data_IF_074194226743
#
_entry.id   IF_074194226743
#
_cell.length_a   1.000
_cell.length_b   1.000
_cell.length_c   1.000
_cell.angle_alpha   90.00
_cell.angle_beta   90.00
_cell.angle_gamma   90.00
#
_symmetry.space_group_name_H-M   'P 1'
#
loop_
_entity.id
_entity.type
_entity.pdbx_description
1 polymer ?
#
# COMPACT_ATOMS: atom_id res chain seq x y z
N UNK A 1 -1.15 35.63 11.35
CA UNK A 1 -1.68 34.50 10.93
C UNK A 1 -2.09 35.31 9.59
N UNK A 2 -1.71 35.05 8.38
CA UNK A 2 -2.75 35.52 6.92
C UNK A 2 -3.56 34.73 7.00
N UNK A 3 -4.73 35.46 6.73
CA UNK A 3 -6.03 35.34 6.17
C UNK A 3 -5.91 33.97 5.26
N UNK A 4 -7.32 32.85 5.45
CA UNK A 4 -7.53 32.11 4.38
C UNK A 4 -7.95 32.54 3.12
N UNK A 5 -8.65 33.26 2.99
CA UNK A 5 -9.56 34.32 2.24
C UNK A 5 -8.06 34.55 1.24
N UNK A 6 -7.29 35.76 2.20
CA UNK A 6 -5.82 35.58 1.24
C UNK A 6 -5.37 35.47 0.71
N UNK A 7 -4.73 33.64 0.99
CA UNK A 7 -4.39 33.10 0.20
C UNK A 7 -5.22 32.25 -1.03
N UNK A 8 -6.42 31.64 -0.73
CA UNK A 8 -7.26 31.37 -1.74
C UNK A 8 -7.80 32.56 -2.45
N UNK A 9 -7.72 34.05 -2.83
CA UNK A 9 -7.45 34.93 -3.49
C UNK A 9 -6.84 35.16 -4.10
N UNK A 10 -5.28 34.63 -3.57
CA UNK A 10 -3.65 35.11 -4.72
C UNK A 10 -3.68 33.91 -4.99
N UNK A 11 -4.89 32.69 -4.96
CA UNK A 11 -4.81 31.19 -5.89
C UNK A 11 -5.92 31.51 -7.10
N UNK A 12 -6.62 32.51 -6.67
CA UNK A 12 -7.86 33.01 -7.67
C UNK A 12 -7.18 33.82 -8.40
N UNK A 13 -6.32 34.37 -7.64
CA UNK A 13 -5.67 35.50 -9.00
C UNK A 13 -4.93 35.10 -9.76
N UNK A 14 -4.54 34.21 -9.98
CA UNK A 14 -3.24 32.95 -10.30
C UNK A 14 -1.52 33.68 -10.15
N UNK A 15 -1.64 34.18 -9.06
CA UNK A 15 -0.26 34.70 -8.74
C UNK A 15 0.75 33.83 -7.27
N UNK A 16 0.67 32.43 -6.85
CA UNK A 16 1.10 31.86 -6.46
C UNK A 16 2.46 31.50 -7.29
N UNK A 17 3.92 31.75 -6.35
CA UNK A 17 4.56 32.03 -7.43
C UNK A 17 5.51 30.30 -7.01
N UNK A 18 5.85 29.59 -7.95
CA UNK A 18 6.64 28.33 -8.03
C UNK A 18 7.29 27.89 -6.52
N UNK A 19 7.17 26.90 -6.31
CA UNK A 19 7.98 26.52 -4.85
C UNK A 19 9.32 26.18 -5.11
N UNK A 20 10.54 27.28 -5.03
CA UNK A 20 11.70 26.76 -5.52
C UNK A 20 12.56 27.89 -3.75
N UNK A 21 12.92 27.14 -2.91
CA UNK A 21 14.29 27.64 -1.99
C UNK A 21 13.29 27.14 -0.28
N UNK A 22 13.31 25.97 -0.01
CA UNK A 22 13.32 26.12 1.22
C UNK A 22 14.83 26.76 1.85
N UNK A 23 14.59 27.25 3.43
CA UNK A 23 15.46 26.73 4.25
C UNK A 23 15.01 26.26 5.24
N UNK A 24 15.47 25.24 5.83
CA UNK A 24 15.24 24.13 7.04
C UNK A 24 15.10 24.69 8.01
N UNK A 25 14.23 24.24 8.90
CA UNK A 25 14.21 23.66 10.48
C UNK A 25 13.41 22.83 10.57
N UNK A 26 13.90 21.82 11.59
CA UNK A 26 12.47 20.25 11.21
C UNK A 26 11.39 20.58 12.42
N UNK A 27 10.35 20.08 12.65
CA UNK A 27 9.84 19.62 13.72
C UNK A 27 9.05 18.76 13.55
N UNK A 28 9.53 17.36 14.17
CA UNK A 28 8.20 15.88 14.11
C UNK A 28 7.44 16.33 14.55
N UNK A 29 6.80 15.77 13.45
CA UNK A 29 5.05 15.92 13.35
C UNK A 29 4.26 14.82 14.27
N UNK A 30 3.92 14.89 15.69
CA UNK A 30 3.64 14.46 16.25
C UNK A 30 2.34 14.38 16.17
N UNK A 31 1.21 12.93 15.77
CA UNK A 31 -0.07 13.26 15.31
C UNK A 31 -0.72 13.82 16.14
N UNK A 32 -1.32 15.13 16.06
CA UNK A 32 -2.42 15.57 17.02
C UNK A 32 -3.68 15.80 16.97
N UNK A 33 -4.15 14.82 17.73
CA UNK A 33 -5.65 14.29 17.82
C UNK A 33 -6.15 15.68 18.27
N UNK A 34 -7.67 16.47 17.28
CA UNK A 34 -7.99 17.41 17.58
C UNK A 34 -9.18 17.51 16.81
N UNK A 35 -9.66 16.57 16.94
CA UNK A 35 -11.28 16.70 16.82
C UNK A 35 -12.29 17.70 17.86
N UNK A 36 -12.25 19.25 17.26
CA UNK A 36 -13.66 20.21 17.68
C UNK A 36 -13.99 20.38 16.34
N UNK A 37 -15.30 20.44 16.39
CA UNK A 37 -15.86 20.56 14.92
C UNK A 37 -15.95 22.40 15.05
N UNK A 38 -14.91 23.26 14.08
CA UNK A 38 -15.67 24.47 13.74
C UNK A 38 -14.32 24.97 12.83
N UNK A 39 -12.83 24.31 12.76
CA UNK A 39 -12.31 24.31 12.01
C UNK A 39 -12.54 24.65 10.75
N UNK A 40 -11.67 25.26 9.76
CA UNK A 40 -11.62 24.41 8.45
C UNK A 40 -10.22 23.64 8.53
N UNK A 41 -10.03 22.40 8.02
CA UNK A 41 -9.27 21.72 7.71
C UNK A 41 -8.65 22.66 6.22
N UNK A 42 -7.76 23.70 6.47
CA UNK A 42 -6.84 24.28 5.73
C UNK A 42 -6.26 23.70 4.98
N UNK A 43 -5.00 22.65 5.48
CA UNK A 43 -4.31 21.32 5.29
C UNK A 43 -4.73 20.94 3.62
N UNK A 44 -5.75 20.20 4.59
CA UNK A 44 -6.18 18.88 3.47
C UNK A 44 -6.90 19.87 2.14
N UNK A 45 -7.20 21.09 2.73
CA UNK A 45 -8.34 22.03 1.26
C UNK A 45 -6.75 22.06 0.26
N UNK A 46 -5.54 22.89 0.80
CA UNK A 46 -4.15 22.93 -0.03
C UNK A 46 -4.30 21.97 -0.92
N UNK A 47 -3.98 20.71 0.16
CA UNK A 47 -3.81 19.29 -0.61
C UNK A 47 -4.32 19.26 -1.58
N UNK A 48 -5.71 19.71 -1.87
CA UNK A 48 -6.39 18.77 -2.58
C UNK A 48 -6.47 19.74 -4.07
N UNK A 49 -6.29 21.15 -3.70
CA UNK A 49 -6.13 22.17 -4.89
C UNK A 49 -4.60 22.05 -5.15
N UNK A 50 -3.71 22.06 -4.41
CA UNK A 50 -2.24 21.20 -5.31
C UNK A 50 -1.97 20.18 -6.09
N UNK A 51 -3.11 19.18 -5.99
CA UNK A 51 -2.77 17.93 -6.67
C UNK A 51 -3.70 18.30 -7.58
N UNK A 52 -4.94 18.99 -7.48
CA UNK A 52 -5.43 19.25 -8.96
C UNK A 52 -4.98 20.14 -9.94
N UNK A 53 -3.96 20.85 -9.66
CA UNK A 53 -3.05 21.69 -10.31
C UNK A 53 -1.79 21.11 -10.77
N UNK A 54 -1.51 20.25 -9.93
CA UNK A 54 0.13 19.40 -10.34
C UNK A 54 -0.75 18.37 -11.36
N UNK A 55 -1.49 17.45 -11.10
CA UNK A 55 -2.30 16.00 -11.63
C UNK A 55 -2.67 16.50 -12.97
N UNK A 56 -3.83 17.59 -12.61
CA UNK A 56 -5.09 17.67 -13.45
C UNK A 56 -4.97 19.03 -14.37
N UNK A 57 -4.11 19.97 -14.21
CA UNK A 57 -3.31 21.08 -15.03
C UNK A 57 -4.41 22.48 -14.69
N UNK A 58 -5.08 22.33 -13.16
CA UNK A 58 -5.86 23.18 -13.25
C UNK A 58 -5.18 24.30 -13.07
N UNK A 59 -5.28 25.71 -13.79
CA UNK A 59 -4.52 26.98 -13.37
C UNK A 59 -5.53 28.25 -13.02
N UNK A 60 -6.89 27.78 -12.26
CA UNK A 60 -7.48 28.86 -11.38
C UNK A 60 -8.79 27.86 -11.34
N UNK A 61 -9.73 28.98 -10.26
CA UNK A 61 -10.79 28.52 -9.63
C UNK A 61 -12.07 28.48 -10.80
N UNK A 62 -12.09 28.43 -11.87
CA UNK A 62 -13.21 28.56 -12.80
C UNK A 62 -12.95 27.22 -13.47
N UNK A 63 -11.58 26.47 -13.76
CA UNK A 63 -11.53 25.54 -14.06
C UNK A 63 -11.78 24.06 -13.14
N UNK A 64 -12.15 24.63 -11.92
CA UNK A 64 -12.83 23.61 -10.92
C UNK A 64 -14.45 23.19 -11.78
N UNK A 65 -14.84 22.36 -12.27
CA UNK A 65 -15.92 21.83 -12.69
C UNK A 65 -15.90 20.42 -11.71
N UNK A 66 -17.64 19.97 -12.12
CA UNK A 66 -18.27 19.00 -11.40
C UNK A 66 -17.13 17.24 -12.25
N UNK A 67 -16.95 17.34 -13.37
CA UNK A 67 -15.85 16.35 -14.13
C UNK A 67 -14.60 16.28 -13.37
N UNK A 68 -13.49 17.51 -13.11
CA UNK A 68 -12.70 17.61 -12.32
C UNK A 68 -12.41 17.07 -10.88
N UNK A 69 -13.76 17.44 -10.27
CA UNK A 69 -14.20 17.00 -8.55
C UNK A 69 -14.33 15.66 -8.74
N UNK A 70 -14.37 14.90 -10.03
CA UNK A 70 -14.55 13.42 -10.31
C UNK A 70 -13.54 12.96 -10.20
N UNK A 71 -12.42 13.28 -10.91
CA UNK A 71 -11.46 12.79 -11.64
C UNK A 71 -10.45 13.28 -10.34
N UNK A 72 -10.30 14.58 -9.76
CA UNK A 72 -9.75 14.38 -8.17
C UNK A 72 -10.05 13.44 -7.24
N UNK A 73 -11.02 13.20 -7.16
CA UNK A 73 -11.72 12.37 -6.23
C UNK A 73 -11.30 10.48 -6.29
N UNK A 74 -11.58 9.89 -7.64
CA UNK A 74 -11.98 9.09 -8.08
C UNK A 74 -10.37 8.21 -8.20
N UNK A 75 -9.78 9.44 -8.90
CA UNK A 75 -8.40 9.26 -10.06
C UNK A 75 -7.43 9.40 -8.72
N UNK A 76 -6.96 10.41 -8.96
CA UNK A 76 -5.54 11.28 -8.58
C UNK A 76 -5.52 11.19 -7.02
N UNK A 77 -6.79 11.33 -6.20
CA UNK A 77 -6.49 11.25 -4.64
C UNK A 77 -5.92 9.97 -4.22
N UNK A 78 -6.49 9.15 -4.42
CA UNK A 78 -6.14 7.95 -4.12
C UNK A 78 -5.19 6.70 -4.28
N UNK A 79 -4.50 7.90 -5.81
CA UNK A 79 -2.96 7.30 -5.85
C UNK A 79 -1.98 8.05 -5.98
N UNK A 80 -2.23 9.19 -5.24
CA UNK A 80 -1.50 9.75 -5.01
C UNK A 80 -1.31 10.17 -3.21
N UNK A 81 -2.46 10.09 -2.21
CA UNK A 81 -2.59 10.26 -1.10
C UNK A 81 -3.09 8.77 -0.57
N UNK A 82 -2.03 8.83 0.44
CA UNK A 82 -2.32 7.71 1.62
C UNK A 82 -3.13 8.24 2.45
N UNK A 83 -4.48 7.39 2.58
CA UNK A 83 -5.80 8.22 4.14
C UNK A 83 -5.92 6.94 3.79
N UNK A 84 -6.58 6.98 5.42
CA UNK A 84 -7.70 6.28 6.19
C UNK A 84 -9.14 6.46 6.29
N UNK A 85 -9.86 4.97 6.17
CA UNK A 85 -11.15 5.18 5.94
C UNK A 85 -11.68 6.15 6.87
N UNK A 86 -11.03 6.48 8.12
CA UNK A 86 -11.76 7.27 8.84
C UNK A 86 -11.82 8.85 8.72
N UNK A 87 -10.73 8.91 7.49
CA UNK A 87 -10.31 10.78 7.41
C UNK A 87 -11.21 11.00 6.79
N UNK A 88 -11.73 10.19 5.91
CA UNK A 88 -13.09 10.47 4.43
C UNK A 88 -14.27 11.23 4.61
N UNK A 89 -14.68 11.45 6.09
CA UNK A 89 -15.64 12.53 6.12
C UNK A 89 -15.30 14.07 6.24
N UNK A 90 -13.97 14.00 6.98
CA UNK A 90 -12.52 15.05 6.89
C UNK A 90 -12.92 15.95 6.08
N UNK A 91 -11.97 15.13 4.76
CA UNK A 91 -11.83 15.31 3.34
C UNK A 91 -13.42 15.95 2.48
N UNK A 92 -14.17 15.49 3.18
CA UNK A 92 -15.10 15.78 2.40
C UNK A 92 -15.69 17.38 2.79
N UNK A 93 -15.65 17.72 4.18
CA UNK A 93 -16.28 18.74 5.24
C UNK A 93 -14.84 19.41 4.57
N UNK A 94 -13.83 19.55 4.18
CA UNK A 94 -12.86 20.74 3.76
C UNK A 94 -13.26 20.81 2.35
N UNK A 95 -13.67 20.02 1.42
CA UNK A 95 -14.12 20.23 0.37
C UNK A 95 -15.78 21.38 0.13
N UNK A 96 -16.75 21.03 1.08
CA UNK A 96 -17.47 21.97 1.32
C UNK A 96 -17.33 23.03 1.51
N UNK A 97 -16.33 23.40 2.79
CA UNK A 97 -15.83 24.36 3.14
C UNK A 97 -14.82 25.34 1.98
N UNK A 98 -14.24 24.86 1.05
CA UNK A 98 -13.61 25.20 -0.06
C UNK A 98 -14.61 25.77 -1.01
N UNK A 99 -15.52 24.82 -1.40
CA UNK A 99 -16.70 25.37 -2.27
C UNK A 99 -17.87 26.68 -1.68
N UNK A 100 -17.69 26.43 -0.42
CA UNK A 100 -18.52 27.64 0.44
C UNK A 100 -17.72 29.20 0.08
N UNK A 101 -16.43 29.05 0.26
CA UNK A 101 -15.28 30.10 0.06
C UNK A 101 -15.25 30.71 -0.78
N UNK A 102 -14.97 29.35 -2.16
CA UNK A 102 -15.01 30.02 -3.46
C UNK A 102 -16.32 30.61 -4.00
N UNK A 103 -17.52 30.10 -3.53
CA UNK A 103 -19.06 31.13 -3.62
C UNK A 103 -18.70 32.31 -3.15
N UNK A 104 -18.91 32.50 -1.92
CA UNK A 104 -18.68 33.70 -1.27
C UNK A 104 -17.70 34.89 -1.65
N UNK A 105 -16.61 34.19 -2.00
CA UNK A 105 -15.58 35.22 -3.12
C UNK A 105 -16.11 35.80 -4.49
N UNK A 106 -16.91 34.55 -4.83
CA UNK A 106 -17.40 35.54 -6.12
C UNK A 106 -16.25 34.94 -6.78
N UNK A 107 -15.06 33.74 -6.63
CA UNK A 107 -14.43 33.23 -7.52
C UNK A 107 -14.78 32.25 -8.33
N UNK A 108 -16.08 31.31 -7.86
CA UNK A 108 -16.42 30.82 -9.05
C UNK A 108 -17.65 30.94 -9.99
N UNK A 109 -18.23 30.66 -10.91
CA UNK A 109 -19.24 31.29 -11.67
C UNK A 109 -20.64 30.69 -11.39
N UNK A 110 -22.06 31.80 -10.89
CA UNK A 110 -23.15 31.16 -10.03
C UNK A 110 -23.45 30.04 -10.43
N UNK A 111 -24.09 29.39 -9.54
CA UNK A 111 -24.53 28.21 -9.12
C UNK A 111 -23.35 26.91 -9.80
N UNK A 112 -22.30 26.96 -10.04
CA UNK A 112 -21.33 26.15 -10.04
C UNK A 112 -20.65 25.47 -8.53
N UNK A 113 -20.78 26.65 -7.09
CA UNK A 113 -20.68 25.99 -6.46
C UNK A 113 -21.94 24.72 -5.78
N UNK A 114 -23.18 25.18 -6.16
CA UNK A 114 -23.95 24.02 -5.90
C UNK A 114 -23.79 22.90 -6.82
N UNK A 115 -23.01 22.95 -8.23
CA UNK A 115 -23.40 22.12 -8.82
C UNK A 115 -22.05 20.66 -8.37
N UNK A 116 -21.09 21.64 -7.68
CA UNK A 116 -19.89 20.75 -7.33
C UNK A 116 -20.04 20.51 -5.97
N UNK A 117 -20.50 20.70 -4.71
CA UNK A 117 -21.33 20.08 -4.01
C UNK A 117 -22.58 18.99 -4.48
N UNK A 118 -23.64 19.04 -5.50
CA UNK A 118 -24.44 18.24 -5.87
C UNK A 118 -23.05 17.07 -6.25
N UNK A 119 -22.56 17.26 -7.09
CA UNK A 119 -21.19 16.48 -7.36
C UNK A 119 -20.45 15.73 -6.71
N UNK A 120 -19.98 16.80 -5.73
CA UNK A 120 -19.10 15.97 -4.06
C UNK A 120 -20.28 14.50 -3.32
N UNK A 121 -21.87 15.16 -3.28
CA UNK A 121 -22.76 14.10 -2.82
C UNK A 121 -22.88 12.79 -3.51
N UNK A 122 -22.82 12.87 -4.99
CA UNK A 122 -22.68 11.53 -5.71
C UNK A 122 -21.85 10.72 -5.69
N UNK A 123 -20.44 11.36 -5.70
CA UNK A 123 -19.16 10.85 -5.92
C UNK A 123 -18.81 10.43 -4.42
N UNK A 124 -19.42 10.67 -2.99
CA UNK A 124 -18.79 10.23 -1.81
C UNK A 124 -19.06 9.23 -1.47
N UNK A 125 -20.04 8.18 -1.82
CA UNK A 125 -19.93 6.76 -1.84
C UNK A 125 -19.25 6.09 -2.58
N UNK A 126 -18.75 5.92 -3.76
CA UNK A 126 -17.56 5.62 -4.28
C UNK A 126 -16.52 6.14 -3.89
N UNK A 127 -16.09 7.35 -3.56
CA UNK A 127 -14.75 7.37 -2.87
C UNK A 127 -14.17 7.19 -1.69
N UNK A 128 -15.44 6.91 -0.94
CA UNK A 128 -15.19 6.49 0.60
C UNK A 128 -14.94 4.90 0.27
N UNK A 129 -15.35 3.86 -0.75
CA UNK A 129 -15.13 2.94 -0.90
C UNK A 129 -13.85 2.50 -1.73
N UNK A 130 -13.11 3.13 -2.35
CA UNK A 130 -11.73 3.63 -2.86
C UNK A 130 -10.83 3.56 -1.89
N UNK A 131 -11.07 4.41 -0.48
CA UNK A 131 -10.02 4.68 0.09
C UNK A 131 -10.31 3.59 1.19
N UNK A 132 -11.48 3.10 1.36
CA UNK A 132 -11.21 1.96 2.41
C UNK A 132 -10.18 0.64 1.13
N UNK A 133 -10.85 0.63 0.23
CA UNK A 133 -10.01 -0.68 -0.27
C UNK A 133 -8.43 -0.34 -0.26
N UNK A 134 -8.42 0.91 -0.54
CA UNK A 134 -6.57 1.19 -0.71
C UNK A 134 -6.16 0.89 0.57
N UNK A 135 -6.59 1.69 1.69
CA UNK A 135 -6.06 1.38 3.16
C UNK A 135 -6.26 0.22 3.50
N UNK A 136 -7.29 -0.94 3.07
CA UNK A 136 -6.70 -2.37 3.62
C UNK A 136 -5.65 -2.68 2.49
N UNK A 137 -5.68 -2.41 1.47
CA UNK A 137 -4.68 -3.03 0.33
C UNK A 137 -2.47 -2.12 1.26
N UNK A 138 -2.94 -1.26 1.65
CA UNK A 138 -1.65 -0.44 2.17
C UNK A 138 -1.32 -1.25 3.39
N UNK A 139 -2.32 -1.26 4.32
CA UNK A 139 -2.04 -2.07 5.70
C UNK A 139 -1.71 -3.78 5.38
N UNK A 140 -2.36 -3.98 4.67
CA UNK A 140 -2.07 -5.50 4.03
C UNK A 140 -0.30 -5.40 4.05
N UNK A 141 -0.09 -5.04 2.58
CA UNK A 141 1.71 -4.46 2.01
C UNK A 141 2.43 -4.45 3.23
N UNK A 142 2.28 -3.50 3.71
CA UNK A 142 2.81 -3.12 5.46
C UNK A 142 2.98 -4.43 6.31
N UNK A 143 2.03 -4.76 6.57
CA UNK A 143 2.41 -6.09 7.47
C UNK A 143 2.87 -7.01 6.43
N UNK A 144 3.27 -7.43 5.46
CA UNK A 144 3.70 -8.06 4.43
C UNK A 144 5.20 -7.60 4.90
N UNK A 145 5.35 -6.65 4.68
CA UNK A 145 6.99 -6.15 4.38
C UNK A 145 7.62 -6.49 5.95
N UNK A 146 6.63 -6.24 7.13
CA UNK A 146 7.09 -6.54 8.68
C UNK A 146 7.09 -8.14 8.78
N UNK A 147 6.50 -8.55 8.24
CA UNK A 147 6.34 -9.65 8.47
C UNK A 147 7.71 -10.82 7.80
N UNK A 148 8.22 -10.28 6.56
CA UNK A 148 9.15 -10.36 5.73
C UNK A 148 10.72 -10.17 6.21
N UNK A 149 10.59 -9.00 6.62
CA UNK A 149 11.58 -8.62 7.93
C UNK A 149 12.21 -9.60 9.47
N UNK A 150 10.90 -9.75 10.01
CA UNK A 150 10.66 -11.01 11.01
C UNK A 150 11.46 -11.98 10.37
N UNK A 151 11.01 -12.48 9.22
CA UNK A 151 11.46 -13.49 8.81
C UNK A 151 12.78 -14.18 8.48
N UNK A 152 13.30 -12.69 7.93
CA UNK A 152 14.79 -12.40 7.67
C UNK A 152 15.97 -12.66 9.09
N UNK A 153 15.21 -12.19 10.14
CA UNK A 153 15.80 -12.02 11.25
C UNK A 153 15.51 -13.50 12.02
N UNK A 154 15.12 -13.94 11.62
CA UNK A 154 14.86 -15.99 12.53
C UNK A 154 13.49 -15.87 13.15
N UNK A 155 12.49 -14.60 13.00
CA UNK A 155 11.65 -14.77 13.95
C UNK A 155 10.49 -15.69 13.60
N UNK A 156 9.96 -17.03 14.58
CA UNK A 156 9.06 -17.22 14.32
C UNK A 156 7.62 -17.04 14.49
N UNK A 157 7.02 -16.59 13.22
CA UNK A 157 5.81 -15.76 13.19
C UNK A 157 4.49 -16.31 13.84
N UNK A 158 4.57 -17.73 14.27
CA UNK A 158 3.58 -18.53 14.99
C UNK A 158 4.01 -18.03 16.75
N UNK A 159 4.80 -17.64 16.96
CA UNK A 159 5.44 -17.40 18.55
C UNK A 159 4.77 -15.99 18.71
N UNK A 160 3.86 -15.82 19.23
CA UNK A 160 3.31 -14.35 19.80
C UNK A 160 4.23 -13.81 20.49
N UNK A 161 4.80 -14.06 21.52
CA UNK A 161 5.62 -13.73 22.35
C UNK A 161 7.17 -12.90 21.35
N UNK A 162 7.61 -14.07 20.38
CA UNK A 162 8.43 -13.66 19.59
C UNK A 162 8.84 -12.59 18.65
N UNK A 163 7.07 -12.69 18.07
CA UNK A 163 6.64 -11.50 17.22
C UNK A 163 6.62 -9.82 18.39
N UNK A 164 5.93 -9.85 19.40
CA UNK A 164 6.25 -9.08 20.14
C UNK A 164 7.54 -8.65 20.84
N UNK A 165 8.17 -8.93 21.19
CA UNK A 165 9.73 -8.71 21.66
C UNK A 165 10.45 -7.91 20.28
N UNK A 166 10.20 -8.39 18.82
CA UNK A 166 10.71 -7.85 17.55
C UNK A 166 9.74 -6.52 17.50
N UNK A 167 8.90 -6.27 17.76
CA UNK A 167 8.57 -5.70 17.42
C UNK A 167 8.23 -4.24 18.29
N UNK A 168 8.85 -4.77 19.55
CA UNK A 168 9.05 -3.85 20.94
C UNK A 168 10.42 -3.12 20.71
N UNK A 169 10.92 -4.10 19.86
CA UNK A 169 12.96 -3.72 19.77
C UNK A 169 12.97 -3.01 18.17
N UNK A 170 12.27 -3.38 17.54
CA UNK A 170 12.09 -2.33 16.36
C UNK A 170 11.43 -1.03 16.71
N UNK A 171 10.38 -1.06 17.05
CA UNK A 171 10.26 0.06 17.55
C UNK A 171 10.74 1.60 18.71
N UNK A 172 11.63 0.71 19.17
CA UNK A 172 12.90 1.01 20.25
C UNK A 172 13.66 1.84 19.64
N UNK A 173 13.85 1.46 18.01
CA UNK A 173 14.94 2.10 17.12
C UNK A 173 14.50 3.40 17.04
N UNK A 174 15.38 4.13 16.79
CA UNK A 174 15.22 6.05 16.01
C UNK A 174 14.93 5.47 14.42
N UNK A 175 13.34 6.32 14.35
CA UNK A 175 12.88 6.88 13.22
C UNK A 175 13.64 6.73 12.02
N UNK A 176 14.78 7.14 12.00
CA UNK A 176 15.61 7.40 10.65
C UNK A 176 16.49 5.96 10.53
N UNK A 177 16.57 5.05 11.35
CA UNK A 177 17.31 3.38 11.56
C UNK A 177 15.74 2.69 11.01
N UNK A 178 14.67 2.91 11.58
CA UNK A 178 13.39 1.79 11.10
C UNK A 178 13.31 2.17 9.48
N UNK A 179 13.38 3.29 9.28
CA UNK A 179 13.11 3.74 7.93
C UNK A 179 14.75 3.41 6.94
N UNK A 180 15.79 3.37 7.52
CA UNK A 180 16.79 3.00 6.81
C UNK A 180 16.88 1.53 6.60
N UNK A 181 16.46 0.49 7.40
CA UNK A 181 16.00 -0.98 7.61
C UNK A 181 14.79 -1.37 6.48
N UNK A 182 13.71 -0.24 6.44
CA UNK A 182 13.15 -1.26 5.53
C UNK A 182 13.13 -0.97 4.20
N UNK A 183 13.74 0.33 4.20
CA UNK A 183 14.15 0.55 3.13
C UNK A 183 15.41 -0.32 1.72
N UNK A 184 16.09 -0.83 2.72
CA UNK A 184 16.86 -1.59 2.83
C UNK A 184 16.18 -3.03 2.81
N UNK A 185 15.36 -3.54 3.11
CA UNK A 185 14.77 -4.64 2.90
C UNK A 185 13.82 -4.61 1.50
N UNK A 186 13.24 -3.47 1.72
CA UNK A 186 12.23 -3.06 0.27
C UNK A 186 13.36 -3.37 -1.01
N UNK A 187 14.31 -2.67 -1.12
CA UNK A 187 15.06 -2.91 -2.04
C UNK A 187 15.59 -3.77 -2.77
N UNK A 188 16.23 -5.17 -1.53
CA UNK A 188 16.74 -6.22 -1.59
C UNK A 188 15.33 -7.24 -2.17
N UNK A 189 14.21 -6.76 -1.61
CA UNK A 189 12.88 -7.64 -2.16
C UNK A 189 12.45 -7.68 -3.88
N UNK A 190 12.90 -5.94 -4.09
CA UNK A 190 12.21 -5.40 -5.42
C UNK A 190 13.62 -6.34 -5.96
N UNK A 191 14.75 -6.43 -6.00
CA UNK A 191 15.87 -6.98 -6.85
C UNK A 191 15.46 -8.36 -6.88
N UNK A 192 14.42 -9.40 -6.11
CA UNK A 192 13.73 -10.67 -5.95
C UNK A 192 12.64 -10.67 -7.07
N UNK A 193 12.45 -9.24 -7.49
CA UNK A 193 11.31 -9.60 -9.01
C UNK A 193 12.08 -9.94 -10.17
N UNK A 194 10.88 -11.66 -10.37
CA UNK A 194 11.68 -11.93 -11.73
C UNK A 194 10.44 -11.40 -12.72
N UNK A 195 10.63 -11.03 -13.78
CA UNK A 195 9.59 -11.00 -15.43
C UNK A 195 8.69 -11.65 -15.16
N UNK A 196 7.71 -11.19 -15.75
CA UNK A 196 6.18 -11.74 -15.80
C UNK A 196 6.72 -13.03 -16.94
N UNK A 197 6.89 -14.27 -16.19
CA UNK A 197 6.99 -15.70 -17.45
C UNK A 197 5.60 -15.95 -18.08
N UNK A 198 5.48 -15.86 -19.12
CA UNK A 198 4.61 -16.56 -19.97
C UNK A 198 5.24 -18.08 -20.38
N UNK A 199 3.98 -18.76 -19.59
CA UNK A 199 4.23 -20.54 -19.56
C UNK A 199 3.94 -20.60 -20.88
N UNK A 200 5.35 -21.59 -21.41
CA UNK A 200 4.73 -22.33 -22.55
C UNK A 200 4.01 -22.90 -23.02
N UNK A 201 3.22 -23.21 -24.46
CA UNK A 201 2.26 -24.10 -24.25
C UNK A 201 2.28 -25.27 -23.92
N UNK A 202 1.11 -26.22 -23.12
CA UNK A 202 1.10 -27.27 -22.60
C UNK A 202 1.86 -28.58 -23.15
N UNK A 203 1.49 -28.72 -23.89
CA UNK A 203 2.05 -29.92 -25.23
C UNK A 203 4.13 -29.41 -25.11
N UNK A 204 4.21 -28.30 -24.80
CA UNK A 204 5.43 -27.87 -24.81
C UNK A 204 6.22 -28.46 -23.21
N UNK A 205 5.61 -27.82 -22.46
CA UNK A 205 5.71 -28.24 -21.24
C UNK A 205 5.38 -29.61 -21.04
N UNK A 206 4.82 -30.53 -21.25
CA UNK A 206 4.24 -31.84 -20.89
C UNK A 206 5.98 -32.80 -21.80
N UNK A 207 6.25 -31.79 -22.88
CA UNK A 207 7.38 -32.57 -24.02
C UNK A 207 8.75 -32.76 -22.52
N UNK A 208 8.77 -31.11 -22.45
CA UNK A 208 9.52 -30.96 -21.75
C UNK A 208 9.75 -31.69 -20.25
N UNK A 209 8.96 -31.89 -19.16
CA UNK A 209 8.58 -32.61 -17.79
C UNK A 209 8.97 -34.19 -18.85
N UNK A 210 8.45 -34.79 -19.91
CA UNK A 210 8.97 -36.21 -20.03
C UNK A 210 10.46 -36.42 -20.42
N UNK A 211 10.82 -34.86 -21.21
CA UNK A 211 12.58 -35.30 -21.11
C UNK A 211 13.23 -34.84 -19.83
N UNK A 212 12.60 -34.49 -18.93
CA UNK A 212 13.31 -34.60 -17.91
C UNK A 212 13.66 -36.07 -16.88
N UNK A 213 14.68 -36.13 -16.46
CA UNK A 213 14.87 -37.53 -15.72
C UNK A 213 14.02 -37.59 -14.65
N UNK A 214 12.84 -36.66 -14.34
CA UNK A 214 12.25 -37.25 -13.01
C UNK A 214 10.95 -38.01 -13.58
N UNK A 215 10.76 -37.86 -14.35
CA UNK A 215 9.89 -39.34 -15.00
C UNK A 215 10.61 -40.59 -15.57
N UNK A 216 10.23 -41.67 -14.38
CA UNK A 216 10.72 -42.98 -14.54
C UNK A 216 10.77 -43.31 -16.64
N UNK A 217 10.76 -44.44 -16.82
CA UNK A 217 10.56 -45.19 -17.97
C UNK A 217 8.79 -44.80 -18.56
N UNK A 218 7.98 -44.49 -19.57
CA UNK A 218 6.90 -44.03 -19.51
C UNK A 218 6.14 -45.32 -19.37
N UNK A 219 5.28 -45.95 -18.36
CA UNK A 219 3.95 -47.07 -18.17
C UNK A 219 2.73 -46.00 -18.72
N UNK A 220 2.24 -45.82 -19.86
CA UNK A 220 1.27 -45.60 -20.44
C UNK A 220 0.62 -44.94 -21.48
N UNK A 221 -0.42 -44.68 -22.34
CA UNK A 221 -0.67 -44.09 -23.62
C UNK A 221 -0.48 -42.62 -23.62
N UNK A 222 0.61 -42.35 -24.69
CA UNK A 222 1.62 -41.05 -24.71
C UNK A 222 0.89 -40.15 -24.90
N UNK A 223 -0.52 -39.72 -24.70
CA UNK A 223 -1.26 -38.65 -25.22
C UNK A 223 -2.44 -37.48 -24.34
N UNK A 224 -1.84 -38.17 -23.08
CA UNK A 224 -2.64 -37.14 -22.09
C UNK A 224 -1.44 -36.17 -21.46
N UNK A 225 -0.87 -35.08 -22.53
CA UNK A 225 0.10 -34.43 -21.42
C UNK A 225 -0.58 -33.42 -20.35
N UNK A 226 -1.82 -33.41 -19.65
CA UNK A 226 -2.21 -33.00 -18.44
C UNK A 226 -1.99 -34.21 -17.30
N UNK A 227 -1.40 -35.57 -17.74
CA UNK A 227 -1.21 -36.16 -16.61
C UNK A 227 0.03 -36.74 -16.75
N UNK A 228 0.37 -36.49 -17.81
CA UNK A 228 2.43 -36.08 -17.38
C UNK A 228 2.57 -35.09 -16.66
N UNK A 229 2.03 -33.93 -17.07
CA UNK A 229 2.67 -32.70 -15.85
C UNK A 229 2.38 -32.70 -14.80
N UNK A 230 1.36 -33.26 -14.37
CA UNK A 230 0.45 -33.93 -13.21
C UNK A 230 1.59 -34.86 -12.26
N UNK A 231 2.15 -35.49 -13.29
CA UNK A 231 3.34 -36.53 -12.78
C UNK A 231 4.53 -36.29 -12.13
N UNK A 232 4.77 -35.14 -13.49
CA UNK A 232 5.90 -34.93 -12.99
C UNK A 232 6.01 -33.66 -11.84
N UNK A 233 5.16 -32.77 -11.95
CA UNK A 233 4.93 -31.75 -10.56
C UNK A 233 5.05 -32.63 -9.30
N UNK A 234 4.55 -33.87 -8.95
CA UNK A 234 4.00 -34.58 -8.13
C UNK A 234 5.46 -34.99 -7.72
N UNK A 235 6.10 -35.48 -8.64
CA UNK A 235 7.99 -35.57 -8.45
C UNK A 235 8.47 -35.01 -7.98
N UNK A 236 8.27 -33.73 -8.57
CA UNK A 236 8.94 -32.50 -8.51
C UNK A 236 9.12 -32.12 -6.92
N UNK A 237 8.06 -32.09 -6.37
CA UNK A 237 7.82 -32.00 -5.03
C UNK A 237 8.15 -32.66 -4.34
N UNK A 238 8.19 -33.89 -4.14
CA UNK A 238 8.86 -34.81 -3.50
C UNK A 238 10.84 -34.43 -3.74
N UNK A 239 10.92 -34.00 -4.75
CA UNK A 239 12.60 -34.17 -5.06
C UNK A 239 12.93 -32.50 -4.02
N UNK A 240 12.10 -31.55 -4.28
CA UNK A 240 12.68 -30.37 -4.06
C UNK A 240 12.69 -30.69 -2.44
N UNK A 241 11.68 -31.42 -1.75
CA UNK A 241 11.46 -31.36 -0.10
C UNK A 241 12.81 -32.03 0.24
N UNK A 242 13.55 -31.33 1.40
CA UNK A 242 14.66 -32.45 1.56
C UNK A 242 13.91 -33.13 3.09
N UNK A 243 15.00 -34.12 2.92
CA UNK A 243 14.12 -35.08 3.52
C UNK A 243 14.26 -34.96 5.21
N UNK A 244 13.14 -35.10 5.88
CA UNK A 244 13.21 -34.67 7.13
C UNK A 244 14.76 -35.46 7.96
N UNK A 245 15.09 -34.32 9.06
CA UNK A 245 16.08 -35.06 9.72
C UNK A 245 15.94 -36.73 10.72
N UNK A 246 16.07 -37.45 10.06
CA UNK A 246 15.68 -38.76 10.64
C UNK A 246 16.53 -38.57 12.12
N UNK A 247 15.19 -39.02 12.97
CA UNK A 247 15.45 -38.92 14.38
C UNK A 247 15.70 -40.24 14.70
N UNK A 248 16.94 -39.81 15.20
CA UNK A 248 17.70 -41.29 15.63
C UNK A 248 17.18 -41.86 16.44
N UNK A 249 16.25 -43.31 16.66
CA UNK A 249 15.62 -43.60 17.30
C UNK A 249 16.70 -43.90 18.78
N UNK A 250 16.98 -43.15 19.95
CA UNK A 250 17.71 -43.15 21.04
C UNK A 250 17.19 -44.82 21.73
N UNK A 251 18.22 -45.62 21.52
CA UNK A 251 18.84 -47.07 22.09
C UNK A 251 18.65 -46.57 23.92
N UNK A 252 17.73 -46.88 24.36
CA UNK A 252 17.82 -46.41 25.55
C UNK A 252 19.38 -47.61 26.53
N UNK A 253 20.38 -46.98 26.58
CA UNK A 253 21.25 -47.94 27.53
C UNK A 253 20.48 -48.24 28.66
N UNK A 254 20.63 -49.61 29.02
CA UNK A 254 20.42 -50.21 30.27
C UNK A 254 21.76 -50.05 31.17
N UNK A 255 21.37 -49.41 32.23
CA UNK A 255 22.63 -48.96 33.12
C UNK A 255 22.08 -49.76 34.62
N UNK A 256 22.85 -50.84 34.96
CA UNK A 256 22.59 -51.35 35.96
C UNK A 256 23.27 -50.49 37.17
N UNK A 257 22.14 -50.59 38.46
CA UNK A 257 22.47 -50.04 39.68
C UNK A 257 22.85 -51.45 40.59
N UNK A 258 24.49 -51.50 41.32
CA UNK A 258 24.60 -52.52 42.18
C UNK A 258 23.78 -51.85 43.33
N UNK A 259 23.71 -52.94 44.23
CA UNK A 259 23.78 -52.63 45.44
C UNK A 259 24.56 -52.65 46.42
N UNK A 260 24.98 -51.45 47.18
CA UNK A 260 26.02 -50.98 48.20
C UNK A 260 25.45 -50.30 49.59
#
# INVERSE_FOLDING_TARGET
MRDVADRFAEWADGRVAAPGEAPGTGHGREHHDSHEHGDVDVEGAELLLDLAREELGLTGPDGLTPAVLRALLLEVFPETVVAEAGEVPSILGALRSLFACLDETGALPPGRAAALEAELEAVAPAFARIVAETDTDERRAAAEVVAGMMNEDGVDTADSGAVERWVAGFEALPEAERFARTEDYLRRTEEMVVPPVRLAPRRELARAARASALLGEPEGDDQDDEAVLRAWLARFDEAAVPPAPSTGTGQPSAGAVRPG
#
